data_IF_674572253286
#
_entry.id   IF_674572253286
#
_cell.length_a   1.000
_cell.length_b   1.000
_cell.length_c   1.000
_cell.angle_alpha   90.00
_cell.angle_beta   90.00
_cell.angle_gamma   90.00
#
_symmetry.space_group_name_H-M   'P 1'
#
loop_
_entity.id
_entity.type
_entity.pdbx_description
1 polymer ?
#
# COMPACT_ATOMS: atom_id res chain seq x y z
N UNK A 1 -4.09 -29.91 -12.05
CA UNK A 1 -3.88 -29.19 -13.05
C UNK A 1 -3.99 -27.89 -11.54
N UNK A 2 -2.65 -27.43 -11.48
CA UNK A 2 -1.79 -26.53 -10.55
C UNK A 2 -2.55 -25.23 -11.10
N UNK A 3 -3.16 -24.14 -9.74
CA UNK A 3 -3.45 -23.37 -10.21
C UNK A 3 -2.18 -22.06 -10.38
N UNK A 4 -2.52 -21.21 -11.59
CA UNK A 4 -1.63 -20.52 -11.92
C UNK A 4 -1.27 -18.87 -11.09
N UNK A 5 -2.17 -18.93 -10.22
CA UNK A 5 -1.91 -17.76 -9.28
C UNK A 5 -0.81 -17.56 -8.20
N UNK A 6 -0.21 -18.73 -8.07
CA UNK A 6 0.79 -19.23 -7.19
C UNK A 6 1.97 -18.65 -7.65
N UNK A 7 1.99 -18.19 -8.90
CA UNK A 7 3.67 -17.77 -9.71
C UNK A 7 4.20 -16.80 -9.34
N UNK A 8 4.81 -17.02 -8.31
CA UNK A 8 6.16 -15.84 -8.33
C UNK A 8 5.55 -14.46 -7.44
N UNK A 9 5.20 -14.30 -5.85
CA UNK A 9 4.98 -13.53 -5.00
C UNK A 9 6.41 -14.02 -4.32
N UNK A 10 6.69 -15.02 -4.03
CA UNK A 10 8.55 -15.28 -2.94
C UNK A 10 9.48 -15.11 -3.63
N UNK A 11 9.84 -13.47 -3.26
CA UNK A 11 11.16 -13.17 -3.03
C UNK A 11 11.04 -11.99 -2.70
N UNK A 12 10.65 -11.78 -1.19
CA UNK A 12 10.93 -10.49 -0.31
C UNK A 12 10.04 -9.17 -1.25
N UNK A 13 9.21 -9.90 -1.12
CA UNK A 13 7.86 -8.40 -0.52
C UNK A 13 7.66 -8.08 0.76
N UNK A 14 7.48 -6.93 1.77
CA UNK A 14 8.16 -6.67 2.81
C UNK A 14 6.90 -6.99 3.90
N UNK A 15 7.07 -7.40 5.32
CA UNK A 15 5.89 -7.40 6.00
C UNK A 15 4.93 -6.21 5.68
N UNK A 16 3.58 -6.67 5.42
CA UNK A 16 2.66 -5.50 5.15
C UNK A 16 2.01 -5.28 6.73
N UNK A 17 2.28 -4.05 7.36
CA UNK A 17 2.19 -3.47 8.39
C UNK A 17 0.52 -3.11 7.95
N UNK A 18 0.05 -2.22 7.18
CA UNK A 18 -1.49 -1.89 6.93
C UNK A 18 -1.59 -2.04 5.88
N UNK A 19 -3.46 -2.17 5.94
CA UNK A 19 -4.41 -1.80 4.42
C UNK A 19 -5.54 -1.17 4.70
N UNK A 20 -6.12 -0.66 3.44
CA UNK A 20 -7.09 0.10 3.76
C UNK A 20 -7.75 -0.23 2.55
N UNK A 21 -9.35 -0.24 2.21
CA UNK A 21 -9.68 -0.82 0.43
C UNK A 21 -10.28 1.08 0.07
N UNK A 22 -9.87 0.71 -0.77
CA UNK A 22 -10.69 2.06 -2.04
C UNK A 22 -12.23 2.02 -2.69
N UNK A 23 -12.73 2.70 -2.18
CA UNK A 23 -14.46 2.77 -2.95
C UNK A 23 -13.87 2.60 -4.64
N UNK A 24 -13.24 2.67 -5.28
CA UNK A 24 -12.67 2.66 -6.62
C UNK A 24 -12.07 1.33 -6.62
N UNK A 25 -12.27 0.41 -5.82
CA UNK A 25 -12.09 -1.07 -5.96
C UNK A 25 -10.75 -1.64 -5.77
N UNK A 26 -9.87 -0.84 -5.67
CA UNK A 26 -8.55 -0.62 -4.82
C UNK A 26 -8.28 -0.99 -3.75
N UNK A 27 -7.32 -1.75 -3.53
CA UNK A 27 -6.52 -1.85 -2.25
C UNK A 27 -5.13 -1.04 -1.63
N UNK A 28 -4.94 -0.12 -0.86
CA UNK A 28 -3.66 0.10 -0.52
C UNK A 28 -2.97 -0.59 0.48
N UNK A 29 -1.66 -1.14 0.49
CA UNK A 29 -1.18 -1.64 1.47
C UNK A 29 0.21 -0.90 2.01
N UNK A 30 0.75 -0.96 2.96
CA UNK A 30 1.89 -0.37 3.48
C UNK A 30 2.60 -1.62 3.93
N UNK A 31 3.96 -1.32 3.71
CA UNK A 31 5.04 -2.48 4.63
C UNK A 31 6.60 -1.96 5.29
N UNK A 32 6.78 -2.69 6.02
CA UNK A 32 7.43 -2.11 7.24
C UNK A 32 8.82 -1.21 6.39
N UNK A 33 8.90 0.05 6.17
CA UNK A 33 10.44 0.71 5.86
C UNK A 33 10.08 1.48 4.66
N UNK A 34 8.67 0.34 3.78
CA UNK A 34 8.82 0.20 1.66
C UNK A 34 7.85 1.27 1.65
N UNK A 35 6.59 2.25 2.83
CA UNK A 35 6.09 3.33 2.26
C UNK A 35 4.58 2.75 1.56
N UNK A 36 3.94 3.00 1.02
CA UNK A 36 2.48 2.60 0.15
C UNK A 36 2.22 2.57 -0.83
N UNK A 37 1.23 1.30 -1.04
CA UNK A 37 1.64 0.72 -2.50
C UNK A 37 0.16 0.48 -2.66
N UNK A 38 -0.72 0.61 -3.84
CA UNK A 38 -1.75 1.33 -4.31
C UNK A 38 -1.54 -0.48 -5.15
N UNK A 39 -2.65 -1.35 -5.01
CA UNK A 39 -2.99 -2.60 -5.46
C UNK A 39 -4.11 -2.51 -6.75
N UNK A 40 -4.07 -2.94 -7.52
CA UNK A 40 -4.88 -3.03 -8.74
C UNK A 40 -5.91 -4.62 -8.83
N UNK A 41 -7.11 -4.22 -9.13
CA UNK A 41 -7.94 -5.37 -9.20
C UNK A 41 -7.24 -6.83 -9.73
N UNK A 42 -6.44 -6.65 -10.35
CA UNK A 42 -5.75 -7.70 -10.97
C UNK A 42 -3.92 -8.28 -10.34
N UNK A 43 -3.79 -7.45 -9.06
CA UNK A 43 -2.71 -8.15 -8.02
C UNK A 43 -1.47 -6.84 -8.20
N UNK A 44 -1.60 -5.73 -9.29
CA UNK A 44 -0.23 -5.13 -9.67
C UNK A 44 -0.10 -4.11 -8.28
N UNK A 45 0.75 -4.23 -7.85
CA UNK A 45 1.25 -3.10 -7.15
C UNK A 45 2.36 -2.65 -7.51
N UNK A 46 1.95 -1.16 -7.11
CA UNK A 46 2.25 0.56 -7.45
C UNK A 46 2.73 1.32 -6.54
N UNK A 47 4.17 1.36 -6.30
CA UNK A 47 4.78 2.34 -5.36
C UNK A 47 3.68 3.70 -5.14
N UNK A 48 3.45 4.28 -3.90
CA UNK A 48 2.83 5.90 -4.35
C UNK A 48 3.87 6.65 -4.21
N UNK A 49 4.45 6.38 -3.47
CA UNK A 49 6.04 7.45 -3.44
C UNK A 49 7.58 6.71 -3.82
N UNK A 50 8.15 6.89 -4.52
CA UNK A 50 9.56 6.35 -5.05
C UNK A 50 10.49 6.67 -4.09
N UNK A 51 10.31 7.74 -2.98
CA UNK A 51 11.19 8.25 -2.26
C UNK A 51 10.57 7.67 -0.58
N UNK A 52 10.55 7.07 0.09
CA UNK A 52 10.24 6.60 1.34
C UNK A 52 11.01 7.14 2.45
N UNK A 53 11.05 7.75 3.39
CA UNK A 53 11.94 8.05 4.19
C UNK A 53 12.77 6.97 4.78
N UNK A 54 13.93 6.95 5.40
CA UNK A 54 13.99 5.41 6.17
C UNK A 54 13.48 5.78 7.31
N UNK A 55 13.52 5.00 8.03
CA UNK A 55 13.05 4.63 9.63
C UNK A 55 12.03 5.21 9.62
N UNK A 56 10.73 5.59 8.73
CA UNK A 56 9.30 5.86 8.64
C UNK A 56 8.99 4.45 8.59
N UNK A 57 7.78 4.08 9.54
CA UNK A 57 7.03 3.02 9.56
C UNK A 57 5.30 3.26 9.54
N UNK A 58 4.49 2.58 8.74
CA UNK A 58 3.34 3.16 8.74
C UNK A 58 2.65 2.43 9.79
N UNK A 59 2.12 2.69 10.23
CA UNK A 59 1.44 1.77 11.85
C UNK A 59 -0.23 2.18 10.93
N UNK A 60 -0.83 3.10 10.26
CA UNK A 60 -2.47 2.96 9.63
C UNK A 60 -2.32 3.23 8.40
N UNK A 61 -2.91 2.81 7.94
CA UNK A 61 -3.60 3.75 6.38
C UNK A 61 -4.97 3.85 6.36
N UNK A 62 -5.34 4.86 6.17
CA UNK A 62 -6.80 5.82 6.00
C UNK A 62 -7.03 5.67 4.98
N UNK A 63 -8.37 5.24 3.57
CA UNK A 63 -8.65 6.12 2.86
C UNK A 63 -10.02 6.60 3.01
N UNK A 64 -9.98 8.04 2.90
CA UNK A 64 -11.33 8.74 2.79
C UNK A 64 -11.50 9.43 2.04
N UNK A 65 -12.66 9.45 0.41
CA UNK A 65 -13.19 10.34 -0.04
C UNK A 65 -12.22 9.99 -1.31
N UNK A 66 -11.05 11.19 -1.51
CA UNK A 66 -10.00 11.34 -2.63
C UNK A 66 -8.36 10.99 -1.79
N UNK A 67 -8.89 10.45 -0.37
CA UNK A 67 -7.65 10.66 0.02
C UNK A 67 -6.83 9.36 0.80
N UNK A 68 -5.55 9.00 0.57
CA UNK A 68 -4.98 8.39 1.45
C UNK A 68 -3.89 8.47 2.18
N UNK A 69 -4.25 8.35 3.85
CA UNK A 69 -3.58 8.83 4.92
C UNK A 69 -2.71 7.83 5.34
N UNK A 70 -1.35 7.97 5.19
CA UNK A 70 -0.21 6.97 6.04
C UNK A 70 -0.11 7.55 7.55
N UNK A 71 -0.27 6.80 8.27
CA UNK A 71 0.04 7.47 9.90
C UNK A 71 0.92 6.90 10.35
N UNK A 72 1.95 7.37 10.74
CA UNK A 72 3.55 7.19 10.70
C UNK A 72 3.87 7.53 12.19
N UNK A 73 5.47 6.87 12.69
CA UNK A 73 5.76 7.40 13.72
C UNK A 73 6.53 8.92 13.46
N UNK A 74 6.51 9.44 12.27
CA UNK A 74 6.83 10.53 11.60
C UNK A 74 6.39 11.94 11.32
N UNK A 75 5.00 11.61 11.96
CA UNK A 75 3.51 12.43 11.09
C UNK A 75 2.65 11.57 10.00
N UNK A 76 2.41 12.56 9.22
CA UNK A 76 0.77 11.85 8.35
C UNK A 76 1.50 12.22 6.83
N UNK A 77 1.27 11.24 6.28
CA UNK A 77 1.92 11.67 4.68
C UNK A 77 0.38 10.94 3.68
N UNK A 78 0.20 12.07 3.06
CA UNK A 78 -0.72 12.01 2.17
C UNK A 78 -1.06 12.17 0.94
N UNK A 79 -1.50 10.61 0.13
CA UNK A 79 -1.65 10.78 -1.42
C UNK A 79 -2.86 10.63 -2.29
N UNK A 80 -3.14 11.70 -3.31
CA UNK A 80 -4.50 11.86 -3.51
C UNK A 80 -4.51 10.41 -4.83
N UNK A 81 -5.62 10.03 -4.52
CA UNK A 81 -6.23 9.15 -4.91
C UNK A 81 -7.55 8.94 -6.01
N UNK A 82 -7.94 9.04 -7.11
CA UNK A 82 -9.38 9.24 -7.66
C UNK A 82 -10.57 8.60 -7.50
N UNK A 83 -10.46 7.87 -6.11
CA UNK A 83 -11.40 7.25 -4.89
C UNK A 83 -10.91 6.57 -4.37
N UNK A 84 -11.24 6.98 -2.83
CA UNK A 84 -10.58 6.28 -1.56
C UNK A 84 -11.33 5.61 -0.54
#
# INVERSE_FOLDING_TARGET
MENPAFRLWNRMFPYVSSVAAGSDGMLYASSLGHGVYRIGPNGDWKAMDEMWPENVTVNRLICSGSEVTACTNSGLFTYKSDTC
#
